data_IF_040188977027
#
_entry.id   IF_040188977027
#
_cell.length_a   1.000
_cell.length_b   1.000
_cell.length_c   1.000
_cell.angle_alpha   90.00
_cell.angle_beta   90.00
_cell.angle_gamma   90.00
#
_symmetry.space_group_name_H-M   'P 1'
#
loop_
_entity.id
_entity.type
_entity.pdbx_description
1 polymer ?
#
# COMPACT_ATOMS: atom_id res chain seq x y z
N UNK A 1 10.50 -1.24 9.38
CA UNK A 1 9.35 -0.89 9.27
C UNK A 1 9.47 1.04 10.33
N UNK A 2 9.14 2.14 9.45
CA UNK A 2 8.76 3.27 10.60
C UNK A 2 7.40 3.62 11.11
N UNK A 3 7.63 3.58 11.99
CA UNK A 3 6.28 4.06 12.97
C UNK A 3 5.10 4.88 12.61
N UNK A 4 5.64 5.79 11.53
CA UNK A 4 5.18 6.70 10.88
C UNK A 4 4.02 6.02 9.60
N UNK A 5 4.48 5.30 9.33
CA UNK A 5 3.78 4.40 8.11
C UNK A 5 2.91 3.50 8.87
N UNK A 6 3.06 2.91 10.19
CA UNK A 6 2.27 2.13 10.82
C UNK A 6 0.94 2.52 10.79
N UNK A 7 0.94 4.30 11.26
CA UNK A 7 0.11 4.99 11.97
C UNK A 7 -0.89 5.08 10.69
N UNK A 8 0.17 5.40 9.86
CA UNK A 8 -0.68 6.62 8.96
C UNK A 8 -1.38 5.51 8.06
N UNK A 9 -1.11 3.87 7.59
CA UNK A 9 -1.84 3.08 7.18
C UNK A 9 -3.41 2.66 7.95
N UNK A 10 -2.93 2.96 9.35
CA UNK A 10 -4.03 2.24 10.13
C UNK A 10 -5.39 3.60 9.88
N UNK A 11 -4.78 4.97 10.14
CA UNK A 11 -5.89 5.85 10.49
C UNK A 11 -6.31 6.14 8.64
N UNK A 12 -5.44 5.91 7.21
CA UNK A 12 -6.52 6.05 6.19
C UNK A 12 -7.39 4.78 6.35
N UNK A 13 -6.73 3.64 6.31
CA UNK A 13 -7.96 2.40 6.54
C UNK A 13 -9.19 2.75 7.30
N UNK A 14 -9.07 3.20 8.57
CA UNK A 14 -10.17 3.85 9.25
C UNK A 14 -11.11 4.49 8.61
N UNK A 15 -10.26 5.52 7.72
CA UNK A 15 -10.85 7.23 7.24
C UNK A 15 -11.68 6.05 5.71
N UNK A 16 -11.09 5.43 5.08
CA UNK A 16 -11.75 4.90 4.30
C UNK A 16 -13.01 3.85 4.63
N UNK A 17 -13.50 3.94 5.94
CA UNK A 17 -14.48 3.55 6.23
C UNK A 17 -14.59 1.77 6.71
N UNK A 18 -13.22 1.31 6.87
CA UNK A 18 -13.24 0.17 7.19
C UNK A 18 -12.62 -0.24 8.69
N UNK A 19 -12.99 -1.25 9.02
CA UNK A 19 -12.69 -1.79 10.36
C UNK A 19 -11.89 -2.96 10.67
N UNK A 20 -11.03 -3.59 11.16
CA UNK A 20 -10.16 -4.73 11.17
C UNK A 20 -10.65 -5.44 12.57
N UNK A 21 -11.66 -4.56 13.56
CA UNK A 21 -11.91 -5.39 15.04
C UNK A 21 -10.61 -5.39 15.62
N UNK A 22 -10.53 -6.80 16.22
CA UNK A 22 -9.45 -7.65 16.97
C UNK A 22 -7.85 -8.35 16.39
N UNK A 23 -8.39 -8.00 14.87
CA UNK A 23 -7.45 -8.23 13.39
C UNK A 23 -6.89 -7.65 13.38
N UNK A 24 -6.21 -7.11 14.27
CA UNK A 24 -4.60 -6.34 13.80
C UNK A 24 -3.46 -7.11 14.23
N UNK A 25 -2.92 -7.69 13.49
CA UNK A 25 -1.45 -8.63 13.49
C UNK A 25 -0.29 -7.84 12.66
N UNK A 26 0.79 -8.17 13.49
CA UNK A 26 2.08 -7.67 13.09
C UNK A 26 3.13 -8.87 12.91
N UNK A 27 3.46 -9.32 11.80
CA UNK A 27 4.37 -10.22 10.98
C UNK A 27 5.54 -11.11 12.29
N UNK A 28 6.11 -9.78 12.75
CA UNK A 28 7.38 -9.62 13.83
C UNK A 28 6.27 -10.55 15.07
N UNK A 29 5.30 -10.33 15.57
CA UNK A 29 4.83 -11.54 16.68
C UNK A 29 5.03 -12.78 15.98
N UNK A 30 4.91 -13.07 15.11
CA UNK A 30 5.26 -14.58 14.61
C UNK A 30 6.16 -15.04 14.08
N UNK A 31 7.47 -14.52 14.47
CA UNK A 31 8.95 -15.30 13.98
C UNK A 31 9.00 -16.20 14.75
N UNK A 32 8.86 -16.55 15.96
CA UNK A 32 8.69 -18.18 16.40
C UNK A 32 8.34 -18.80 15.87
N UNK A 33 6.92 -18.75 15.20
CA UNK A 33 6.02 -19.77 14.11
C UNK A 33 6.87 -19.43 13.08
N UNK A 34 7.33 -18.83 12.33
CA UNK A 34 8.18 -18.65 11.45
C UNK A 34 9.53 -19.34 11.25
N UNK A 35 9.90 -19.06 12.82
CA UNK A 35 11.78 -19.81 12.88
C UNK A 35 11.12 -21.68 13.18
N UNK A 36 9.61 -21.98 13.43
CA UNK A 36 9.40 -23.38 13.37
C UNK A 36 9.17 -23.95 12.12
N UNK A 37 8.50 -23.27 11.86
CA UNK A 37 8.11 -23.84 10.15
C UNK A 37 9.35 -24.13 9.59
N UNK A 38 10.49 -22.92 9.56
CA UNK A 38 11.75 -22.98 8.97
C UNK A 38 12.78 -24.37 9.37
N UNK A 39 12.55 -24.37 11.35
CA UNK A 39 13.40 -25.75 11.41
C UNK A 39 12.76 -26.70 10.96
N UNK A 40 11.09 -27.16 11.03
CA UNK A 40 10.35 -28.30 9.84
C UNK A 40 11.34 -28.31 8.80
N UNK A 41 11.39 -27.23 7.83
CA UNK A 41 11.46 -27.43 6.69
C UNK A 41 13.27 -28.31 6.68
N UNK A 42 14.30 -28.38 7.51
CA UNK A 42 15.28 -28.29 7.90
C UNK A 42 15.40 -29.94 7.84
N UNK A 43 14.80 -29.85 9.25
CA UNK A 43 14.10 -31.50 9.58
C UNK A 43 13.98 -32.38 8.77
N UNK A 44 12.80 -31.89 7.30
CA UNK A 44 12.65 -32.63 6.50
C UNK A 44 13.24 -32.55 5.23
N UNK A 45 14.49 -32.15 5.36
CA UNK A 45 15.91 -32.02 4.16
C UNK A 45 15.08 -31.30 3.09
N UNK A 46 14.31 -30.17 3.41
CA UNK A 46 13.40 -29.37 2.34
C UNK A 46 13.70 -27.95 2.44
N UNK A 47 15.29 -27.71 3.47
CA UNK A 47 15.75 -26.39 3.54
C UNK A 47 17.23 -26.81 4.21
N UNK A 48 18.15 -25.58 3.77
CA UNK A 48 19.48 -25.88 4.02
C UNK A 48 20.18 -24.11 4.00
N UNK A 49 20.96 -24.28 5.11
CA UNK A 49 21.98 -23.17 5.19
C UNK A 49 23.09 -22.91 4.16
N UNK A 50 23.13 -22.46 3.28
CA UNK A 50 24.12 -21.74 2.21
C UNK A 50 25.08 -20.93 2.73
N UNK A 51 26.31 -20.93 2.24
CA UNK A 51 27.30 -20.05 3.26
C UNK A 51 28.06 -19.59 2.18
N UNK A 52 27.91 -19.50 0.89
CA UNK A 52 27.90 -19.08 -0.85
C UNK A 52 27.84 -17.10 -0.48
N UNK A 53 28.47 -16.77 -1.36
CA UNK A 53 28.35 -14.84 -1.15
C UNK A 53 27.08 -14.98 -2.43
N UNK A 54 26.88 -13.42 -2.14
CA UNK A 54 25.54 -13.16 -3.23
C UNK A 54 26.03 -12.95 -4.62
N UNK A 55 27.36 -12.90 -4.95
CA UNK A 55 27.81 -13.26 -6.30
C UNK A 55 27.88 -14.35 -6.84
N UNK A 56 28.13 -15.80 -5.68
CA UNK A 56 28.78 -17.24 -6.39
C UNK A 56 26.73 -17.53 -6.42
N UNK A 57 26.05 -17.20 -5.61
CA UNK A 57 24.89 -17.85 -5.71
C UNK A 57 24.44 -16.94 -6.78
N UNK A 58 23.76 -15.49 -7.21
CA UNK A 58 23.88 -15.61 -8.55
C UNK A 58 24.72 -15.57 -9.87
N UNK A 59 25.61 -16.16 -9.60
CA UNK A 59 26.15 -16.90 -10.99
C UNK A 59 26.12 -18.31 -11.29
N UNK A 60 25.67 -19.16 -9.89
CA UNK A 60 25.07 -20.60 -9.98
C UNK A 60 23.81 -20.78 -9.94
N UNK A 61 22.89 -19.32 -10.12
CA UNK A 61 21.38 -19.53 -10.34
C UNK A 61 20.63 -19.54 -11.75
N UNK A 62 21.70 -19.19 -12.94
CA UNK A 62 21.84 -19.63 -14.06
C UNK A 62 20.45 -18.11 -14.51
N UNK A 63 19.82 -18.91 -15.83
CA UNK A 63 18.58 -17.88 -16.12
C UNK A 63 17.61 -18.30 -16.78
N UNK A 64 16.67 -17.68 -17.56
CA UNK A 64 15.32 -18.36 -18.07
C UNK A 64 16.06 -19.80 -19.53
N UNK A 65 16.89 -19.58 -19.82
CA UNK A 65 17.56 -20.56 -20.86
C UNK A 65 18.75 -21.22 -20.62
N UNK A 66 18.92 -21.41 -19.60
CA UNK A 66 20.21 -22.08 -18.44
C UNK A 66 20.11 -22.38 -17.32
N UNK A 67 19.61 -23.41 -16.93
CA UNK A 67 19.90 -23.89 -15.92
C UNK A 67 20.35 -23.81 -14.53
N UNK A 68 20.06 -23.66 -13.46
CA UNK A 68 21.08 -23.12 -12.25
C UNK A 68 21.68 -24.32 -11.54
N UNK A 69 22.88 -24.09 -11.43
CA UNK A 69 23.82 -25.21 -10.81
C UNK A 69 23.42 -25.32 -8.90
N UNK A 70 23.92 -26.29 -8.49
CA UNK A 70 23.26 -26.49 -7.12
C UNK A 70 24.42 -26.53 -6.02
N UNK A 71 24.68 -25.51 -4.89
CA UNK A 71 24.88 -25.52 -4.29
C UNK A 71 25.94 -26.29 -3.54
N UNK A 72 27.19 -25.84 -3.40
CA UNK A 72 28.17 -27.23 -2.64
C UNK A 72 27.22 -27.64 -1.12
N UNK A 73 26.76 -26.64 -0.88
CA UNK A 73 25.98 -27.01 0.52
C UNK A 73 24.84 -27.50 0.34
N UNK A 74 24.20 -27.41 -0.59
CA UNK A 74 22.74 -28.08 -0.73
C UNK A 74 22.51 -29.67 -0.11
N UNK A 75 23.67 -30.79 -0.20
CA UNK A 75 23.86 -31.69 0.23
C UNK A 75 24.01 -31.92 1.53
N UNK A 76 24.46 -31.13 2.64
CA UNK A 76 24.63 -30.73 4.13
C UNK A 76 23.57 -31.46 4.97
N UNK A 77 23.93 -32.52 5.89
CA UNK A 77 23.59 -32.90 6.82
C UNK A 77 22.30 -31.92 7.47
N UNK A 78 21.00 -32.84 7.60
CA UNK A 78 20.30 -31.89 8.61
C UNK A 78 20.71 -31.38 9.86
N UNK A 79 21.50 -32.12 10.73
CA UNK A 79 21.87 -31.85 12.17
C UNK A 79 22.80 -30.78 11.56
N UNK A 80 23.86 -30.90 10.92
CA UNK A 80 24.36 -29.58 10.69
C UNK A 80 23.71 -28.51 9.98
N UNK A 81 22.83 -28.45 9.05
CA UNK A 81 22.21 -27.49 8.95
C UNK A 81 21.17 -26.90 10.19
N UNK A 82 20.84 -27.84 11.06
CA UNK A 82 20.10 -26.95 12.32
C UNK A 82 21.04 -26.62 13.11
N UNK A 83 22.53 -26.66 13.15
CA UNK A 83 23.35 -26.43 13.89
C UNK A 83 23.63 -24.80 13.63
N UNK A 84 23.67 -25.03 12.19
CA UNK A 84 24.09 -23.64 11.37
C UNK A 84 22.90 -22.73 11.32
N UNK A 85 22.07 -23.04 11.21
CA UNK A 85 20.71 -22.19 11.67
C UNK A 85 20.49 -21.72 12.77
N UNK A 86 20.58 -22.35 13.72
CA UNK A 86 20.64 -21.77 15.34
C UNK A 86 21.84 -20.77 15.43
N UNK A 87 22.93 -20.83 14.82
CA UNK A 87 24.64 -20.11 15.14
C UNK A 87 23.75 -18.73 14.63
N UNK A 88 23.01 -19.05 13.43
CA UNK A 88 23.07 -17.74 12.43
C UNK A 88 21.62 -17.16 13.89
N UNK A 89 20.81 -17.73 14.32
CA UNK A 89 19.71 -17.21 15.18
C UNK A 89 20.74 -16.42 16.02
N UNK A 90 21.67 -17.32 16.93
CA UNK A 90 22.51 -16.83 18.01
C UNK A 90 23.11 -15.40 17.44
N UNK A 91 22.96 -14.80 16.41
CA UNK A 91 23.43 -14.02 16.05
C UNK A 91 25.70 -14.33 16.16
N UNK A 92 25.93 -15.87 15.68
CA UNK A 92 27.29 -15.54 15.89
C UNK A 92 27.57 -16.00 14.27
N UNK A 93 26.83 -15.99 13.31
CA UNK A 93 27.38 -15.72 12.03
C UNK A 93 27.26 -14.22 11.29
N UNK A 94 28.36 -13.18 10.62
CA UNK A 94 27.62 -12.00 10.37
C UNK A 94 26.91 -12.21 8.97
N UNK A 95 26.35 -10.98 9.38
CA UNK A 95 25.88 -10.69 7.76
C UNK A 95 26.21 -10.57 6.52
N UNK A 96 25.24 -11.57 6.01
CA UNK A 96 25.61 -11.61 4.14
C UNK A 96 26.94 -13.10 3.95
N UNK A 97 26.98 -13.77 5.48
CA UNK A 97 27.85 -14.74 5.63
C UNK A 97 26.79 -16.21 5.46
N UNK A 98 25.60 -16.11 5.59
CA UNK A 98 24.78 -17.15 5.25
C UNK A 98 23.36 -16.55 5.26
N UNK A 99 22.20 -17.53 4.65
CA UNK A 99 21.24 -17.49 4.20
C UNK A 99 20.53 -18.74 4.38
N UNK A 100 19.29 -19.16 4.50
CA UNK A 100 18.49 -20.47 4.85
C UNK A 100 17.70 -20.61 3.02
N UNK A 101 17.97 -21.70 2.90
CA UNK A 101 17.39 -21.70 1.55
C UNK A 101 16.38 -22.70 1.06
N UNK A 102 15.67 -22.78 0.37
CA UNK A 102 14.96 -23.52 0.31
C UNK A 102 15.33 -24.84 -0.60
N UNK A 103 15.13 -26.20 -0.86
CA UNK A 103 15.30 -27.03 -1.61
C UNK A 103 14.85 -27.62 -2.21
N UNK A 104 14.27 -27.42 -3.61
CA UNK A 104 13.39 -27.35 -4.67
C UNK A 104 13.83 -28.02 -5.64
N UNK A 105 14.19 -26.94 -6.92
CA UNK A 105 14.81 -27.69 -7.95
C UNK A 105 15.50 -26.47 -8.84
N UNK A 106 16.61 -26.14 -9.32
CA UNK A 106 17.61 -25.70 -9.57
C UNK A 106 17.34 -25.25 -11.20
N UNK A 107 16.72 -26.60 -11.58
CA UNK A 107 16.57 -26.65 -13.17
C UNK A 107 15.32 -26.26 -13.39
N UNK A 108 14.33 -25.21 -12.64
CA UNK A 108 12.79 -24.99 -12.61
C UNK A 108 13.23 -23.62 -13.89
N UNK A 109 11.99 -23.96 -14.65
CA UNK A 109 11.78 -22.63 -15.36
C UNK A 109 11.21 -21.57 -14.96
N UNK A 110 10.66 -21.14 -13.77
CA UNK A 110 10.19 -20.73 -12.98
C UNK A 110 11.15 -20.62 -11.90
N UNK A 111 12.17 -19.27 -12.12
CA UNK A 111 13.70 -18.70 -11.49
C UNK A 111 12.99 -18.22 -9.96
N UNK A 112 11.57 -18.39 -9.06
CA UNK A 112 11.56 -18.41 -7.89
C UNK A 112 11.46 -19.65 -7.50
N UNK A 113 11.71 -20.92 -8.03
CA UNK A 113 11.50 -22.37 -7.51
C UNK A 113 13.09 -22.90 -7.53
N UNK A 114 14.02 -21.75 -7.88
CA UNK A 114 15.66 -22.22 -8.04
C UNK A 114 15.70 -22.16 -6.34
N UNK A 115 15.73 -22.97 -5.95
CA UNK A 115 16.24 -22.61 -4.36
C UNK A 115 16.18 -21.38 -3.82
N UNK A 116 15.01 -20.88 -3.50
CA UNK A 116 14.74 -19.66 -3.41
C UNK A 116 15.41 -18.90 -1.70
N UNK A 117 15.74 -18.12 -1.53
CA UNK A 117 15.72 -17.54 -0.09
C UNK A 117 14.77 -17.40 0.58
N UNK A 118 14.63 -18.11 2.25
CA UNK A 118 13.68 -17.90 2.96
C UNK A 118 14.35 -16.99 4.49
N UNK A 119 15.60 -17.14 4.90
CA UNK A 119 16.06 -16.53 5.63
C UNK A 119 17.19 -15.67 5.43
N UNK A 120 17.48 -14.52 5.75
CA UNK A 120 18.61 -13.46 6.02
C UNK A 120 18.98 -13.33 7.83
N UNK A 121 20.46 -13.02 7.58
CA UNK A 121 20.93 -12.13 8.59
C UNK A 121 20.91 -10.93 8.26
N UNK A 122 20.48 -10.34 9.37
CA UNK A 122 19.94 -8.70 9.40
C UNK A 122 20.51 -8.11 11.34
N UNK A 123 21.33 -7.17 11.34
CA UNK A 123 21.90 -6.96 12.73
C UNK A 123 21.26 -5.48 12.75
N UNK A 124 19.69 -5.69 12.66
CA UNK A 124 18.63 -3.92 13.03
C UNK A 124 17.80 -4.13 14.31
N UNK A 125 18.08 -2.84 14.87
CA UNK A 125 16.87 -2.94 15.43
C UNK A 125 15.04 -2.84 14.81
N UNK A 126 14.39 -3.29 15.30
CA UNK A 126 13.34 -3.61 14.96
C UNK A 126 12.03 -2.80 15.73
N UNK A 127 11.31 -2.35 15.31
CA UNK A 127 10.17 -1.24 16.18
C UNK A 127 8.80 -2.22 16.69
N UNK A 128 9.13 -3.39 16.69
CA UNK A 128 8.27 -4.27 17.53
C UNK A 128 9.48 -4.83 18.56
N UNK A 129 10.57 -5.33 18.23
CA UNK A 129 10.87 -6.70 18.84
C UNK A 129 12.45 -6.06 18.98
N UNK A 130 12.93 -4.98 19.24
CA UNK A 130 14.05 -4.38 18.85
C UNK A 130 15.15 -5.31 18.68
N UNK A 131 16.04 -5.28 19.46
CA UNK A 131 17.37 -6.86 18.83
C UNK A 131 16.97 -7.96 19.10
N UNK A 132 16.15 -8.36 19.70
CA UNK A 132 15.68 -9.78 19.80
C UNK A 132 16.06 -11.18 18.98
N UNK A 133 16.01 -10.58 17.40
CA UNK A 133 16.56 -11.30 16.29
C UNK A 133 17.28 -10.56 15.63
N UNK A 134 17.77 -11.37 15.30
CA UNK A 134 19.01 -11.05 13.75
C UNK A 134 19.24 -11.75 12.59
N UNK A 135 17.85 -12.66 12.22
CA UNK A 135 17.31 -13.07 11.34
C UNK A 135 15.77 -12.94 10.86
N UNK A 136 16.02 -12.88 9.84
CA UNK A 136 14.79 -12.02 9.30
C UNK A 136 14.55 -13.22 8.06
N UNK A 137 13.08 -13.51 7.86
CA UNK A 137 12.37 -14.37 7.12
C UNK A 137 12.22 -13.38 5.70
N UNK A 138 12.55 -14.30 4.51
CA UNK A 138 12.17 -13.17 3.27
C UNK A 138 10.38 -13.45 3.23
N UNK A 139 10.11 -12.32 2.16
CA UNK A 139 8.47 -12.60 2.01
C UNK A 139 7.47 -13.20 1.29
N UNK A 140 8.07 -14.01 0.42
CA UNK A 140 7.72 -15.82 0.26
C UNK A 140 7.71 -16.71 1.36
N UNK A 141 8.53 -16.39 2.34
CA UNK A 141 8.25 -17.18 3.32
C UNK A 141 7.53 -16.81 4.28
N UNK A 142 7.28 -16.11 4.37
CA UNK A 142 6.77 -15.15 5.85
C UNK A 142 5.42 -15.04 5.71
N UNK A 143 5.04 -14.37 3.99
CA UNK A 143 3.28 -13.89 3.70
C UNK A 143 2.43 -15.34 3.58
N UNK A 144 2.67 -16.90 2.88
CA UNK A 144 2.07 -17.45 3.18
C UNK A 144 1.95 -18.20 4.45
N UNK A 145 2.97 -18.38 5.48
CA UNK A 145 2.59 -18.33 7.03
C UNK A 145 1.70 -17.39 8.09
N UNK A 146 1.64 -16.15 7.69
CA UNK A 146 1.53 -15.14 8.28
C UNK A 146 0.08 -15.46 8.00
N UNK A 147 -0.30 -15.23 6.94
CA UNK A 147 -2.01 -15.98 6.36
C UNK A 147 -2.22 -17.16 6.45
N UNK A 148 -1.94 -18.22 6.63
CA UNK A 148 -2.23 -19.37 7.14
C UNK A 148 -2.27 -19.24 8.36
N UNK A 149 -1.76 -18.76 9.52
CA UNK A 149 -1.39 -18.69 11.18
C UNK A 149 -2.66 -17.42 11.56
N UNK A 150 -3.04 -16.28 10.51
CA UNK A 150 -4.08 -15.71 10.56
C UNK A 150 -5.70 -16.04 10.45
N UNK A 151 -5.76 -17.58 9.33
CA UNK A 151 -6.81 -17.93 8.84
C UNK A 151 -7.27 -17.41 7.85
N UNK A 152 -6.73 -16.60 6.96
CA UNK A 152 -6.73 -16.26 5.81
C UNK A 152 -7.53 -17.11 4.87
N UNK A 153 -8.28 -17.11 4.27
CA UNK A 153 -8.93 -18.19 3.27
C UNK A 153 -8.07 -17.23 1.63
N UNK A 154 -8.20 -16.19 1.14
CA UNK A 154 -8.13 -15.21 0.11
C UNK A 154 -6.72 -14.51 0.24
N UNK A 155 -5.79 -14.96 0.05
CA UNK A 155 -4.14 -14.18 -0.29
C UNK A 155 -4.19 -13.25 -1.14
N UNK A 156 -4.71 -11.59 -0.61
CA UNK A 156 -4.60 -11.07 -1.84
C UNK A 156 -3.16 -10.48 -2.52
N UNK A 157 -2.68 -10.12 -3.33
CA UNK A 157 -1.89 -9.46 -4.05
C UNK A 157 -1.41 -8.93 -5.88
N UNK A 158 -0.68 -8.50 -5.86
CA UNK A 158 -0.52 -7.65 -7.41
C UNK A 158 -0.01 -8.72 -8.36
N UNK A 159 -0.36 -8.32 -9.55
CA UNK A 159 -0.17 -9.93 -10.84
C UNK A 159 1.57 -9.87 -10.79
N UNK A 160 2.61 -8.75 -10.24
CA UNK A 160 3.97 -9.08 -10.22
C UNK A 160 4.41 -10.40 -9.25
N UNK A 161 3.54 -10.74 -8.42
CA UNK A 161 3.33 -11.90 -7.52
C UNK A 161 2.86 -13.41 -7.87
N UNK A 162 2.20 -13.03 -9.27
CA UNK A 162 1.84 -14.49 -9.94
C UNK A 162 2.90 -15.53 -10.53
N UNK A 163 4.21 -15.14 -10.38
CA UNK A 163 4.79 -15.92 -10.58
C UNK A 163 5.61 -16.62 -9.04
N UNK A 164 5.06 -16.17 -8.31
CA UNK A 164 5.34 -16.43 -7.00
C UNK A 164 4.80 -17.36 -6.25
N UNK A 165 3.26 -18.01 -6.63
CA UNK A 165 2.47 -18.44 -6.24
C UNK A 165 2.83 -19.93 -6.32
N UNK A 166 3.70 -20.53 -7.09
CA UNK A 166 3.94 -22.21 -7.10
C UNK A 166 4.70 -21.81 -5.39
N UNK A 167 5.85 -20.93 -5.77
CA UNK A 167 6.86 -21.12 -3.65
C UNK A 167 5.87 -20.74 -2.90
N UNK A 168 4.18 -20.09 -2.84
CA UNK A 168 3.37 -20.09 -1.88
C UNK A 168 3.00 -21.22 -1.28
N UNK A 169 2.40 -21.59 -2.67
CA UNK A 169 1.33 -23.13 -2.33
C UNK A 169 2.87 -24.07 -1.88
N UNK A 170 3.95 -24.16 -2.54
CA UNK A 170 5.07 -25.32 -1.56
C UNK A 170 5.32 -24.62 0.01
N UNK A 171 5.39 -23.75 0.37
CA UNK A 171 5.53 -23.13 1.47
C UNK A 171 4.45 -23.68 2.43
N UNK A 172 2.77 -23.77 1.81
CA UNK A 172 1.76 -24.10 2.56
C UNK A 172 1.56 -25.40 2.51
N UNK A 173 2.03 -26.72 1.77
CA UNK A 173 2.36 -27.36 1.71
C UNK A 173 3.31 -28.14 2.26
N UNK A 174 4.47 -27.50 2.51
CA UNK A 174 4.94 -28.10 3.23
C UNK A 174 5.86 -27.72 5.02
N UNK A 175 5.06 -26.28 5.20
CA UNK A 175 5.10 -26.62 6.68
C UNK A 175 3.85 -26.60 7.62
N UNK A 176 4.00 -26.78 8.86
CA UNK A 176 2.86 -27.11 9.75
C UNK A 176 2.04 -26.00 9.96
N UNK A 177 0.96 -25.54 9.38
CA UNK A 177 0.29 -24.78 9.02
C UNK A 177 -1.35 -24.83 9.38
N UNK A 178 -1.92 -24.23 10.24
CA UNK A 178 -3.30 -24.48 10.92
C UNK A 178 -3.92 -24.00 10.06
N UNK A 179 -3.81 -23.52 8.71
CA UNK A 179 -4.91 -23.07 7.84
C UNK A 179 -4.24 -23.26 6.37
N UNK A 180 -5.09 -22.97 5.28
CA UNK A 180 -4.62 -23.52 3.95
C UNK A 180 -5.05 -22.26 2.84
N UNK A 181 -4.73 -21.06 3.28
CA UNK A 181 -5.05 -19.89 1.98
C UNK A 181 -4.46 -20.02 0.56
N UNK A 182 -5.33 -19.15 -0.28
CA UNK A 182 -5.53 -19.48 -1.69
C UNK A 182 -4.77 -18.19 -2.27
N UNK A 183 -3.59 -18.10 -2.43
CA UNK A 183 -2.76 -17.04 -3.51
C UNK A 183 -4.03 -16.44 -4.50
N UNK A 184 -4.27 -14.93 -4.81
CA UNK A 184 -5.12 -14.49 -5.70
C UNK A 184 -4.44 -13.63 -6.11
N UNK A 185 -4.07 -12.83 -7.53
CA UNK A 185 -3.57 -11.93 -7.85
C UNK A 185 -4.40 -10.84 -8.39
N UNK A 186 -4.59 -9.45 -8.39
CA UNK A 186 -4.80 -8.50 -9.33
C UNK A 186 -3.98 -7.97 -10.18
N UNK A 187 -4.24 -6.96 -11.05
CA UNK A 187 -4.00 -5.82 -11.81
C UNK A 187 -3.38 -4.70 -10.75
N UNK A 188 -2.64 -4.24 -10.70
CA UNK A 188 -2.26 -3.31 -9.94
C UNK A 188 -3.09 -2.06 -10.74
N UNK A 189 -3.92 -0.45 -9.48
CA UNK A 189 -4.20 0.40 -10.25
C UNK A 189 -3.21 1.52 -10.76
N UNK A 190 -3.50 1.50 -11.65
CA UNK A 190 -2.32 2.56 -13.05
C UNK A 190 -3.30 3.71 -12.85
N UNK A 191 -2.82 5.21 -12.99
CA UNK A 191 -3.40 5.96 -13.20
C UNK A 191 -3.17 7.06 -14.13
N UNK A 192 -3.33 7.89 -14.99
CA UNK A 192 -3.03 8.49 -16.05
C UNK A 192 -2.51 9.85 -15.41
N UNK A 193 -1.55 10.39 -15.37
CA UNK A 193 -0.47 12.03 -15.22
C UNK A 193 -0.28 11.88 -13.63
N UNK A 194 -0.04 10.12 -13.26
CA UNK A 194 -0.40 10.20 -11.41
C UNK A 194 1.29 9.80 -11.25
N UNK A 195 1.61 9.84 -10.28
CA UNK A 195 3.59 9.41 -9.78
C UNK A 195 3.18 8.27 -8.52
N UNK A 196 3.24 6.76 -9.43
CA UNK A 196 2.09 5.98 -8.46
C UNK A 196 3.36 5.21 -7.55
N UNK A 197 4.52 5.68 -7.34
CA UNK A 197 5.70 5.20 -7.21
C UNK A 197 6.52 6.06 -5.49
N UNK A 198 6.62 5.06 -4.28
CA UNK A 198 6.84 5.45 -2.78
C UNK A 198 8.07 6.39 -3.06
N UNK A 199 9.20 5.44 -3.60
CA UNK A 199 10.37 5.82 -3.89
C UNK A 199 10.53 7.45 -4.65
N UNK A 200 9.75 7.68 -5.41
CA UNK A 200 9.62 9.02 -5.73
C UNK A 200 8.94 9.95 -5.33
N UNK A 201 7.68 9.50 -4.41
CA UNK A 201 7.54 10.37 -3.49
C UNK A 201 7.90 10.82 -2.43
N UNK A 202 8.87 9.67 -1.85
CA UNK A 202 9.83 9.89 -0.88
C UNK A 202 10.91 11.22 -0.83
N UNK A 203 11.05 11.06 -2.64
CA UNK A 203 12.19 11.55 -2.65
C UNK A 203 11.31 13.59 -2.47
N UNK A 204 10.30 13.53 -3.32
CA UNK A 204 9.54 15.33 -3.56
C UNK A 204 9.38 15.52 -1.65
N UNK A 205 8.92 14.49 -0.85
CA UNK A 205 8.60 15.03 0.31
C UNK A 205 10.89 15.47 0.90
N UNK A 206 11.05 14.17 0.88
CA UNK A 206 13.07 14.95 1.85
C UNK A 206 13.54 15.79 1.17
N UNK A 207 12.86 16.26 -0.48
CA UNK A 207 13.92 17.54 -0.94
C UNK A 207 12.99 18.90 -0.63
N UNK A 208 12.10 18.49 -0.20
CA UNK A 208 11.17 19.70 0.79
C UNK A 208 10.31 20.20 -0.92
N UNK A 209 9.96 19.52 -2.15
CA UNK A 209 9.08 19.93 -2.75
C UNK A 209 7.49 19.82 -2.58
N UNK A 210 7.10 19.02 -1.19
CA UNK A 210 6.15 19.06 -0.81
C UNK A 210 6.34 19.25 1.29
N UNK A 211 5.09 19.57 1.64
CA UNK A 211 5.28 20.14 2.95
C UNK A 211 5.17 18.30 3.92
N UNK A 212 4.84 17.35 3.00
CA UNK A 212 4.48 15.92 4.04
C UNK A 212 3.49 14.84 3.00
N UNK A 213 3.66 13.96 3.41
CA UNK A 213 3.08 13.09 2.28
C UNK A 213 1.31 13.37 2.63
N UNK A 214 0.80 14.02 3.15
CA UNK A 214 -0.24 14.52 3.41
C UNK A 214 -0.61 15.80 2.46
N UNK A 215 0.54 16.65 1.77
CA UNK A 215 0.81 17.55 0.91
C UNK A 215 -0.72 17.33 -0.15
N UNK A 216 -1.99 18.34 -0.31
CA UNK A 216 -2.66 17.91 -1.37
C UNK A 216 -2.37 17.64 -2.94
N UNK A 217 -1.00 18.11 -3.08
CA UNK A 217 -0.60 17.47 -4.37
C UNK A 217 -0.20 15.93 -4.36
N UNK A 218 -0.19 15.84 -3.47
CA UNK A 218 0.38 13.93 -3.43
C UNK A 218 -0.61 13.06 -3.53
N UNK A 219 -0.64 12.01 -4.39
CA UNK A 219 -1.48 10.85 -4.81
C UNK A 219 -1.58 9.80 -3.82
N UNK A 220 -1.39 10.44 -2.42
CA UNK A 220 -1.62 9.50 -1.30
C UNK A 220 -3.43 9.52 -0.79
N UNK A 221 -3.21 8.91 0.13
CA UNK A 221 -4.90 8.80 0.57
C UNK A 221 -5.10 9.91 1.57
N UNK A 222 -4.04 9.58 2.19
CA UNK A 222 -4.32 11.51 3.41
C UNK A 222 -3.78 12.78 2.54
N UNK A 223 -2.84 12.67 1.38
CA UNK A 223 -3.09 13.85 0.52
C UNK A 223 -4.90 13.81 -0.19
N UNK A 224 -5.02 12.99 -0.86
CA UNK A 224 -6.57 13.37 -1.64
C UNK A 224 -7.50 13.52 -0.41
N UNK A 225 -7.82 13.07 0.83
CA UNK A 225 -8.43 13.24 2.07
C UNK A 225 -8.33 14.99 2.20
N UNK A 226 -7.04 15.58 2.21
CA UNK A 226 -6.74 16.93 2.54
C UNK A 226 -6.81 17.74 1.72
N UNK A 227 -7.38 17.23 0.71
CA UNK A 227 -7.57 18.46 -0.64
C UNK A 227 -8.94 18.10 -0.77
N UNK A 228 -10.08 17.32 -0.24
CA UNK A 228 -11.46 17.14 0.15
C UNK A 228 -11.90 16.44 -0.93
N UNK A 229 -11.08 15.17 -0.73
CA UNK A 229 -11.44 13.78 -1.45
C UNK A 229 -12.79 13.16 -0.38
N UNK A 230 -13.31 12.47 -0.40
CA UNK A 230 -14.40 11.41 0.05
C UNK A 230 -14.04 10.20 0.01
N UNK A 231 -14.15 9.33 1.37
CA UNK A 231 -13.92 8.11 1.16
C UNK A 231 -14.97 7.20 0.30
N UNK A 232 -16.52 7.88 0.13
CA UNK A 232 -16.99 6.89 -0.54
C UNK A 232 -17.30 7.16 -1.90
N UNK A 233 -16.38 8.53 -2.49
CA UNK A 233 -15.67 8.68 -3.53
C UNK A 233 -14.71 8.03 -3.99
N UNK A 234 -14.00 7.40 -3.37
CA UNK A 234 -12.88 6.73 -3.84
C UNK A 234 -13.48 5.22 -3.70
N UNK A 235 -14.19 4.67 -2.74
CA UNK A 235 -14.87 3.21 -2.91
C UNK A 235 -15.57 3.16 -3.99
N UNK A 236 -16.62 4.49 -4.61
CA UNK A 236 -17.19 4.50 -5.73
C UNK A 236 -16.42 4.29 -7.09
N UNK A 237 -15.20 5.02 -7.23
CA UNK A 237 -14.27 5.00 -8.16
C UNK A 237 -13.70 3.67 -8.36
N UNK A 238 -12.81 2.96 -7.11
CA UNK A 238 -12.60 1.78 -7.21
C UNK A 238 -13.72 0.38 -7.79
N UNK A 239 -14.69 0.74 -7.07
CA UNK A 239 -15.96 -0.06 -7.48
C UNK A 239 -16.63 -0.12 -9.07
N UNK A 240 -16.60 0.87 -9.73
CA UNK A 240 -16.75 1.09 -10.79
C UNK A 240 -15.40 0.72 -11.91
N UNK A 241 -13.97 0.66 -11.55
CA UNK A 241 -13.22 0.06 -12.53
C UNK A 241 -13.09 -0.81 -12.27
N UNK A 242 -13.55 -1.80 -11.35
CA UNK A 242 -13.61 -3.10 -10.69
C UNK A 242 -12.36 -3.82 -10.46
N UNK A 243 -12.56 -5.06 -10.33
CA UNK A 243 -10.90 -5.97 -10.41
C UNK A 243 -10.67 -6.81 -11.55
N UNK A 244 -9.45 -6.46 -12.35
CA UNK A 244 -9.01 -7.81 -13.46
C UNK A 244 -7.82 -7.78 -13.05
N UNK A 245 -6.78 -9.00 -13.97
CA UNK A 245 -6.10 -9.32 -14.37
C UNK A 245 -5.62 -8.83 -15.60
N UNK A 246 -5.57 -7.81 -15.71
CA UNK A 246 -5.15 -7.06 -17.01
C UNK A 246 -4.09 -5.94 -16.57
N UNK A 247 -3.00 -5.64 -16.87
CA UNK A 247 -2.49 -4.59 -16.47
C UNK A 247 -2.57 -2.99 -17.76
N UNK A 248 -3.58 -1.98 -16.43
CA UNK A 248 -3.58 -1.16 -18.07
C UNK A 248 -3.65 -0.43 -16.96
N UNK A 249 -3.89 1.34 -17.33
CA UNK A 249 -4.00 2.46 -17.43
C UNK A 249 -5.32 2.83 -17.03
N UNK A 250 -5.87 3.44 -16.06
CA UNK A 250 -7.48 3.67 -15.91
C UNK A 250 -6.81 5.99 -15.50
N UNK A 251 -7.75 6.61 -16.58
CA UNK A 251 -8.16 7.96 -16.94
C UNK A 251 -8.13 8.43 -15.13
N UNK A 252 -7.36 9.06 -14.55
CA UNK A 252 -7.38 10.21 -13.42
C UNK A 252 -8.95 10.95 -13.49
N UNK A 253 -9.10 11.07 -14.85
CA UNK A 253 -10.69 11.99 -15.04
C UNK A 253 -11.59 10.95 -14.43
N UNK A 254 -11.43 10.07 -14.59
CA UNK A 254 -12.88 8.65 -13.99
C UNK A 254 -12.85 8.83 -12.50
N UNK A 255 -11.30 9.19 -11.65
CA UNK A 255 -11.48 9.28 -10.47
C UNK A 255 -11.99 11.15 -10.03
N UNK A 256 -11.85 11.85 -10.60
CA UNK A 256 -12.42 13.25 -10.65
C UNK A 256 -13.47 13.11 -10.70
N UNK A 257 -14.27 12.53 -11.88
CA UNK A 257 -15.59 12.59 -12.05
C UNK A 257 -16.60 11.70 -10.99
N UNK A 258 -16.17 10.55 -10.17
CA UNK A 258 -16.49 10.10 -8.75
C UNK A 258 -16.59 11.05 -7.90
N UNK A 259 -15.29 11.67 -7.38
CA UNK A 259 -15.24 13.02 -6.74
C UNK A 259 -16.52 14.26 -6.83
N UNK A 260 -16.70 14.56 -7.89
CA UNK A 260 -17.33 15.31 -8.70
C UNK A 260 -19.08 15.01 -8.01
N UNK A 261 -19.30 13.87 -8.78
CA UNK A 261 -20.39 13.48 -8.31
C UNK A 261 -20.91 13.18 -6.83
N UNK A 262 -20.00 12.56 -6.47
CA UNK A 262 -20.14 12.69 -4.83
C UNK A 262 -20.61 13.89 -3.82
N UNK A 263 -19.10 15.05 -4.38
CA UNK A 263 -19.39 16.35 -3.52
C UNK A 263 -20.46 16.79 -4.37
N UNK A 264 -21.72 17.17 -5.61
CA UNK A 264 -22.52 17.40 -6.24
C UNK A 264 -23.83 16.71 -5.52
N UNK A 265 -24.08 15.42 -4.61
CA UNK A 265 -25.22 15.24 -4.18
C UNK A 265 -24.28 15.72 -2.66
N UNK A 266 -23.61 15.77 -1.94
CA UNK A 266 -23.33 15.55 -0.68
C UNK A 266 -23.39 16.81 0.02
N UNK A 267 -22.43 17.56 -0.82
CA UNK A 267 -21.64 18.75 -0.30
C UNK A 267 -22.41 20.36 -0.34
N UNK A 268 -22.11 20.86 1.18
CA UNK A 268 -22.74 21.95 1.31
C UNK A 268 -22.50 22.95 -0.01
N UNK A 269 -23.46 23.59 -0.52
CA UNK A 269 -22.98 24.78 -1.75
C UNK A 269 -22.50 26.30 -0.87
N UNK A 270 -21.08 26.52 -1.48
CA UNK A 270 -20.59 28.08 -0.95
C UNK A 270 -20.36 28.37 -2.28
N UNK A 271 -20.74 30.23 -2.29
CA UNK A 271 -20.24 30.50 -3.26
C UNK A 271 -18.98 31.30 -2.59
N UNK A 272 -17.59 31.55 -3.42
CA UNK A 272 -16.95 32.47 -3.50
C UNK A 272 -16.40 33.41 -4.66
N UNK A 273 -16.01 34.30 -4.69
CA UNK A 273 -14.87 35.48 -5.56
C UNK A 273 -13.71 35.64 -5.77
N UNK A 274 -13.52 35.09 -6.22
CA UNK A 274 -12.07 34.83 -6.83
C UNK A 274 -11.23 36.62 -6.89
N UNK A 275 -11.81 36.80 -8.27
CA UNK A 275 -11.49 38.13 -8.98
C UNK A 275 -12.69 39.36 -8.51
N UNK A 276 -12.78 39.70 -7.43
CA UNK A 276 -13.68 40.60 -7.20
C UNK A 276 -13.33 41.87 -7.72
N UNK A 277 -15.00 42.32 -7.99
CA UNK A 277 -15.45 43.40 -8.10
C UNK A 277 -16.39 44.16 -7.41
N UNK A 278 -16.27 45.18 -6.71
CA UNK A 278 -17.33 45.74 -6.22
C UNK A 278 -18.21 46.61 -6.85
N UNK A 279 -19.80 45.97 -6.41
CA UNK A 279 -20.67 46.63 -7.16
C UNK A 279 -21.48 47.21 -6.10
N UNK A 280 -21.91 48.91 -6.34
CA UNK A 280 -23.00 49.53 -5.49
C UNK A 280 -24.40 49.58 -5.61
N UNK A 281 -24.92 48.74 -4.84
CA UNK A 281 -27.08 49.15 -5.30
C UNK A 281 -27.37 50.33 -5.00
N UNK A 282 -27.45 51.01 -5.93
CA UNK A 282 -27.60 52.63 -5.58
C UNK A 282 -29.12 53.14 -5.19
N UNK A 283 -30.27 51.87 -5.53
CA UNK A 283 -31.41 51.89 -5.09
C UNK A 283 -31.93 51.62 -3.45
N UNK A 284 -30.50 50.61 -2.86
CA UNK A 284 -30.66 50.40 -1.16
C UNK A 284 -29.94 51.47 -0.48
N UNK A 285 -30.83 52.32 0.46
CA UNK A 285 -30.39 52.74 1.43
C UNK A 285 -28.76 52.72 2.07
N UNK A 286 -27.81 53.26 2.43
CA UNK A 286 -26.44 53.67 3.02
C UNK A 286 -26.55 51.94 4.47
N UNK A 287 -27.68 52.04 5.04
CA UNK A 287 -27.16 51.23 6.05
C UNK A 287 -28.46 49.73 5.85
N UNK A 288 -29.02 49.82 4.50
CA UNK A 288 -30.07 48.34 4.29
C UNK A 288 -28.77 47.18 4.61
N UNK A 289 -29.34 46.53 5.02
CA UNK A 289 -28.96 45.12 5.19
C UNK A 289 -30.61 44.20 5.28
N UNK A 290 -30.54 43.10 3.88
CA UNK A 290 -31.55 42.50 3.83
C UNK A 290 -30.90 41.05 4.03
N UNK A 291 -32.04 40.18 4.18
CA UNK A 291 -31.58 38.63 4.50
C UNK A 291 -32.19 37.76 3.87
N UNK A 292 -31.27 37.35 3.04
CA UNK A 292 -31.49 35.94 1.51
C UNK A 292 -31.48 34.85 2.37
N UNK A 293 -32.28 33.96 1.73
CA UNK A 293 -32.16 32.79 2.27
C UNK A 293 -32.03 31.79 1.11
N UNK A 294 -30.92 31.22 1.48
CA UNK A 294 -30.11 30.48 0.52
C UNK A 294 -29.97 28.50 0.45
N UNK A 295 -30.73 28.23 -0.26
CA UNK A 295 -30.46 26.43 0.02
C UNK A 295 -28.64 26.24 0.26
N UNK A 296 -28.56 25.31 1.34
CA UNK A 296 -27.50 24.63 1.65
C UNK A 296 -26.87 23.71 0.92
N UNK A 297 -27.71 22.91 0.14
CA UNK A 297 -27.92 21.75 -0.85
C UNK A 297 -29.19 21.89 -1.77
N UNK A 298 -28.58 22.46 -3.26
CA UNK A 298 -29.96 22.30 -3.56
C UNK A 298 -30.34 21.26 -4.19
N UNK A 299 -29.75 19.98 -4.45
CA UNK A 299 -30.06 18.53 -4.15
C UNK A 299 -31.01 17.77 -3.01
N UNK A 300 -30.60 18.62 -2.23
CA UNK A 300 -30.75 18.14 -0.91
C UNK A 300 -31.51 19.42 -0.36
N UNK A 301 -33.17 19.94 -0.05
CA UNK A 301 -33.78 20.78 0.04
C UNK A 301 -33.45 20.61 1.74
N UNK A 302 -34.16 19.55 2.00
CA UNK A 302 -33.81 19.07 3.30
C UNK A 302 -33.21 19.57 4.63
N UNK A 303 -31.92 19.62 3.89
CA UNK A 303 -30.81 19.86 4.97
C UNK A 303 -31.18 21.56 5.05
N UNK A 304 -31.79 22.36 5.04
CA UNK A 304 -32.16 23.34 5.38
C UNK A 304 -31.81 24.52 4.25
N UNK A 305 -31.79 25.97 4.89
CA UNK A 305 -31.20 27.27 4.21
C UNK A 305 -30.26 28.04 5.34
N UNK A 306 -29.39 28.69 4.78
CA UNK A 306 -28.95 29.74 5.42
C UNK A 306 -29.11 30.71 5.31
N UNK A 307 -28.86 32.01 6.08
CA UNK A 307 -29.05 33.27 5.85
C UNK A 307 -27.97 34.35 5.23
N UNK A 308 -27.70 34.95 4.26
CA UNK A 308 -26.79 35.82 4.26
C UNK A 308 -27.41 37.45 3.82
N UNK A 309 -26.57 38.19 4.36
CA UNK A 309 -27.04 39.94 4.15
C UNK A 309 -26.32 40.27 3.19
N UNK A 310 -27.53 40.69 2.51
CA UNK A 310 -27.33 41.59 1.22
C UNK A 310 -27.29 42.92 2.06
N UNK A 311 -26.14 44.12 1.70
CA UNK A 311 -25.96 45.18 1.61
C UNK A 311 -26.05 45.74 0.46
N UNK A 312 -25.62 47.40 0.79
CA UNK A 312 -25.82 48.26 -0.83
C UNK A 312 -24.20 48.28 -1.18
N UNK A 313 -23.05 47.31 -0.54
CA UNK A 313 -22.52 47.09 -1.18
C UNK A 313 -21.75 45.47 -1.25
N UNK A 314 -21.75 44.91 -2.47
CA UNK A 314 -21.87 43.42 -2.81
C UNK A 314 -20.39 43.39 -3.22
N UNK A 315 -19.88 42.23 -3.76
CA UNK A 315 -19.26 41.82 -4.54
C UNK A 315 -19.27 40.57 -5.68
N UNK A 316 -18.98 40.84 -7.23
CA UNK A 316 -19.85 39.95 -7.64
C UNK A 316 -17.72 39.48 -8.79
N UNK A 317 -17.87 38.36 -9.56
CA UNK A 317 -16.81 37.81 -10.23
C UNK A 317 -16.28 39.23 -11.47
N UNK A 318 -15.46 39.74 -11.53
CA UNK A 318 -14.97 40.79 -12.89
C UNK A 318 -15.87 39.63 -14.08
N UNK A 319 -15.41 38.77 -14.27
CA UNK A 319 -16.19 38.06 -15.55
C UNK A 319 -17.44 38.00 -15.61
N UNK A 320 -18.66 38.50 -14.62
CA UNK A 320 -19.39 38.47 -14.88
C UNK A 320 -20.62 39.89 -15.09
N UNK A 321 -19.42 40.96 -15.39
CA UNK A 321 -19.62 42.29 -15.79
C UNK A 321 -18.85 42.52 -17.17
N UNK A 322 -19.74 43.35 -17.48
CA UNK A 322 -19.36 43.81 -19.19
C UNK A 322 -19.70 45.08 -19.30
N UNK A 323 -19.08 45.98 -20.13
CA UNK A 323 -18.99 47.51 -20.39
C UNK A 323 -20.21 47.56 -21.25
N UNK A 324 -20.37 46.61 -22.54
CA UNK A 324 -20.48 46.92 -24.06
C UNK A 324 -21.28 45.20 -23.62
N UNK A 325 -21.88 45.06 -23.18
CA UNK A 325 -22.87 43.38 -23.00
C UNK A 325 -23.13 43.11 -24.43
N UNK A 326 -23.55 42.09 -24.86
CA UNK A 326 -24.40 41.39 -26.28
C UNK A 326 -25.52 41.51 -25.58
N UNK A 327 -26.36 42.11 -26.69
CA UNK A 327 -27.74 41.91 -27.03
C UNK A 327 -28.47 40.55 -26.98
#
# INVERSE_FOLDING_TARGET
EDQEYVDSIQEDIRWLGFDWGDNLFFASNMFDFFYECAVSLIRKGLAYVDEQTVEEIRAQRGNVNVPGQESPYRNRSVEENLARFQAMKNGEIPEGRAILRARIDMASSNMNMRDPVLYRIMFAEHHNTGSSWCIYPMYDFAHPLEDAYEHITHSLCTLEFENHRPLYDWVIENCPVPARPRQTEFARLNLTDTVMSKRKLLQLVQEGHVSGWDAPRMPTVSGMRRRGYTPAAIRNFCHTIGITKFNGFTDVALLEYSVREDLNANAPRRMAVLNPLQVTITTLPENAEEMAEVLNNPEKPEEGVRRLPITREVWIERDDFMLDPPK
#
